data_IF_642151336873
#
_entry.id   IF_642151336873
#
_cell.length_a   1.000
_cell.length_b   1.000
_cell.length_c   1.000
_cell.angle_alpha   90.00
_cell.angle_beta   90.00
_cell.angle_gamma   90.00
#
_symmetry.space_group_name_H-M   'P 1'
#
loop_
_entity.id
_entity.type
_entity.pdbx_description
1 polymer ?
#
# COMPACT_ATOMS: atom_id res chain seq x y z
N UNK A 1 2.02 -15.10 12.82
CA UNK A 1 0.71 -16.05 12.86
C UNK A 1 0.03 -16.37 11.87
N UNK A 2 -1.07 -16.53 11.71
CA UNK A 2 -2.29 -17.35 10.80
C UNK A 2 -2.27 -16.49 10.32
N UNK A 3 -2.72 -15.51 10.10
CA UNK A 3 -3.83 -14.22 9.03
C UNK A 3 -3.08 -14.05 8.21
N UNK A 4 -4.12 -13.98 7.18
CA UNK A 4 -3.68 -13.02 5.73
C UNK A 4 -4.34 -11.71 5.30
N UNK A 5 -3.48 -10.83 5.58
CA UNK A 5 -3.72 -9.47 5.15
C UNK A 5 -3.89 -9.44 3.36
N UNK A 6 -5.10 -8.59 3.20
CA UNK A 6 -5.09 -8.39 1.29
C UNK A 6 -5.76 -6.53 1.51
N UNK A 7 -4.74 -6.35 0.84
CA UNK A 7 -4.93 -4.93 0.18
C UNK A 7 -4.85 -4.55 -0.89
N UNK A 8 -5.60 -3.60 -1.36
CA UNK A 8 -6.31 -3.18 -2.38
C UNK A 8 -6.21 -1.42 -2.65
N UNK A 9 -5.70 -1.35 -3.83
CA UNK A 9 -5.40 -0.02 -4.12
C UNK A 9 -6.53 0.60 -5.05
N UNK A 10 -7.66 1.81 -4.98
CA UNK A 10 -8.68 2.44 -5.79
C UNK A 10 -8.13 3.49 -6.47
N UNK A 11 -8.49 4.07 -7.27
CA UNK A 11 -8.11 5.45 -7.89
C UNK A 11 -9.19 6.78 -6.73
N UNK A 12 -8.52 7.48 -6.49
CA UNK A 12 -9.42 8.39 -5.69
C UNK A 12 -9.86 9.63 -6.53
N UNK A 13 -9.92 10.55 -5.96
CA UNK A 13 -10.93 11.80 -6.62
C UNK A 13 -9.99 12.42 -7.81
N UNK A 14 -8.67 12.66 -7.60
CA UNK A 14 -7.90 12.95 -8.84
C UNK A 14 -6.82 12.17 -8.58
N UNK A 15 -5.47 12.68 -9.39
CA UNK A 15 -4.11 11.54 -10.18
C UNK A 15 -3.26 11.30 -8.70
N UNK A 16 -3.35 12.07 -8.00
CA UNK A 16 -2.44 12.62 -6.41
C UNK A 16 -3.33 11.47 -5.49
N UNK A 17 -4.38 10.76 -5.70
CA UNK A 17 -4.91 10.46 -4.71
C UNK A 17 -5.92 8.60 -4.51
N UNK A 18 -5.37 7.96 -4.13
CA UNK A 18 -5.88 6.63 -3.83
C UNK A 18 -6.32 6.14 -2.65
N UNK A 19 -7.17 5.28 -2.75
CA UNK A 19 -8.30 4.68 -1.92
C UNK A 19 -7.46 3.30 -1.47
N UNK A 20 -6.70 3.11 0.13
CA UNK A 20 -6.59 1.98 0.13
C UNK A 20 -7.53 0.85 0.92
N UNK A 21 -7.83 -0.45 0.59
CA UNK A 21 -8.61 -0.87 1.19
C UNK A 21 -7.75 -2.40 1.65
N UNK A 22 -7.97 -2.49 3.21
CA UNK A 22 -6.97 -3.28 3.98
C UNK A 22 -8.21 -4.05 4.66
N UNK A 23 -8.07 -5.88 3.90
CA UNK A 23 -8.32 -6.24 5.02
C UNK A 23 -8.05 -7.73 5.88
N UNK A 24 -8.34 -8.25 6.56
CA UNK A 24 -7.67 -9.15 7.60
C UNK A 24 -8.52 -10.26 7.68
N UNK A 25 -7.85 -11.68 7.11
CA UNK A 25 -8.70 -12.61 7.51
C UNK A 25 -8.10 -13.50 7.86
N UNK A 26 -8.95 -14.51 8.79
CA UNK A 26 -8.69 -15.31 9.84
C UNK A 26 -8.35 -16.76 9.63
N UNK A 27 -7.74 -17.39 9.84
CA UNK A 27 -7.97 -19.14 9.64
C UNK A 27 -9.58 -19.62 9.89
N UNK A 28 -9.75 -19.06 11.41
CA UNK A 28 -11.12 -19.71 11.86
C UNK A 28 -12.29 -18.63 11.69
N UNK A 29 -13.37 -18.28 11.61
CA UNK A 29 -14.40 -17.71 12.30
C UNK A 29 -14.57 -17.17 13.69
N UNK A 30 -14.35 -15.70 13.90
CA UNK A 30 -14.12 -15.17 15.35
C UNK A 30 -15.64 -15.14 16.09
N UNK A 31 -16.21 -16.13 16.59
CA UNK A 31 -17.05 -16.83 17.02
C UNK A 31 -17.28 -16.06 18.20
N UNK A 32 -16.33 -16.43 18.93
CA UNK A 32 -16.29 -15.74 20.62
C UNK A 32 -16.05 -14.64 20.92
N UNK A 33 -16.42 -13.73 21.54
CA UNK A 33 -15.99 -12.31 22.08
C UNK A 33 -14.47 -11.88 22.34
N UNK A 34 -13.57 -13.16 22.69
CA UNK A 34 -12.39 -13.55 23.04
C UNK A 34 -11.83 -13.38 21.56
N UNK A 35 -12.26 -13.88 20.50
CA UNK A 35 -11.73 -14.12 19.81
C UNK A 35 -12.20 -12.97 18.33
N UNK A 36 -12.68 -12.10 18.51
CA UNK A 36 -13.15 -10.88 18.12
C UNK A 36 -12.70 -9.71 18.50
N UNK A 37 -12.19 -9.64 19.99
CA UNK A 37 -11.38 -8.57 20.38
C UNK A 37 -9.50 -8.95 20.09
N UNK A 38 -9.58 -9.80 20.29
CA UNK A 38 -7.88 -10.28 19.34
C UNK A 38 -8.08 -10.05 18.35
N UNK A 39 -8.50 -10.47 17.13
CA UNK A 39 -8.88 -9.80 15.81
C UNK A 39 -8.84 -8.47 15.75
N UNK A 40 -9.91 -7.69 16.29
CA UNK A 40 -9.84 -6.38 16.57
C UNK A 40 -8.85 -5.76 16.92
N UNK A 41 -8.17 -5.78 17.73
CA UNK A 41 -6.96 -5.33 18.33
C UNK A 41 -5.49 -5.85 17.00
N UNK A 42 -5.29 -6.81 16.46
CA UNK A 42 -4.72 -7.11 15.34
C UNK A 42 -4.79 -5.99 14.56
N UNK A 43 -6.39 -5.96 14.03
CA UNK A 43 -6.00 -4.87 13.01
C UNK A 43 -6.11 -3.67 13.59
N UNK A 44 -6.21 -2.96 14.44
CA UNK A 44 -6.16 -1.71 14.76
C UNK A 44 -4.99 -1.42 15.08
N UNK A 45 -3.69 -2.00 15.83
CA UNK A 45 -2.23 -2.06 15.28
C UNK A 45 -1.83 -2.25 13.86
N UNK A 46 -2.45 -3.39 13.03
CA UNK A 46 -1.77 -2.62 11.96
C UNK A 46 -2.01 -1.56 11.17
N UNK A 47 -3.62 -1.09 11.10
CA UNK A 47 -3.61 0.21 10.83
C UNK A 47 -2.96 1.68 11.40
N UNK A 48 -2.42 1.10 12.37
CA UNK A 48 -2.26 2.28 13.81
C UNK A 48 -0.31 2.56 12.81
N UNK A 49 0.11 1.39 12.41
CA UNK A 49 1.42 1.16 12.15
C UNK A 49 1.29 1.86 10.49
N UNK A 50 0.27 1.45 9.38
CA UNK A 50 0.42 2.40 8.65
C UNK A 50 0.19 3.17 8.49
N UNK A 51 -0.77 4.16 9.02
CA UNK A 51 -1.42 5.41 9.53
C UNK A 51 0.10 6.41 9.81
N UNK A 52 1.04 5.79 10.94
CA UNK A 52 1.39 7.03 11.49
C UNK A 52 2.88 6.43 10.91
N UNK A 53 3.21 5.55 10.01
CA UNK A 53 4.21 5.52 9.53
C UNK A 53 4.69 5.62 8.09
N UNK A 54 3.86 4.51 7.17
CA UNK A 54 3.76 4.69 5.81
C UNK A 54 3.00 5.38 5.35
N UNK A 55 1.89 5.91 5.52
CA UNK A 55 0.63 6.65 4.68
C UNK A 55 1.24 8.42 5.00
N UNK A 56 2.14 8.92 6.15
CA UNK A 56 2.66 10.23 6.10
C UNK A 56 3.54 10.67 4.81
N UNK A 57 4.18 9.57 4.85
CA UNK A 57 5.61 9.19 3.41
C UNK A 57 4.94 8.91 2.11
N UNK A 58 4.02 8.33 2.11
CA UNK A 58 3.81 8.46 0.57
C UNK A 58 2.91 9.30 0.47
N UNK A 59 2.24 10.08 1.21
CA UNK A 59 1.49 11.20 1.25
C UNK A 59 2.30 12.83 0.55
N UNK A 60 3.72 12.16 1.50
CA UNK A 60 5.08 13.51 1.37
C UNK A 60 5.45 13.12 -0.19
N UNK A 61 5.80 12.47 -0.07
CA UNK A 61 6.43 11.48 -1.64
C UNK A 61 5.74 12.04 -2.54
N UNK A 62 4.16 11.99 -2.88
CA UNK A 62 3.25 12.42 -3.56
C UNK A 62 3.11 14.02 -3.85
N UNK A 63 2.92 14.94 -2.83
CA UNK A 63 3.55 15.97 -2.83
C UNK A 63 4.62 16.59 -3.37
N UNK A 64 5.91 15.88 -3.32
CA UNK A 64 7.43 16.04 -4.12
C UNK A 64 7.27 16.29 -5.20
N UNK A 65 6.42 14.80 -5.88
CA UNK A 65 6.27 14.59 -7.22
C UNK A 65 5.28 15.86 -7.87
N UNK A 66 4.18 16.33 -7.18
CA UNK A 66 3.47 17.37 -7.73
C UNK A 66 4.27 18.55 -7.84
N UNK A 67 5.00 19.13 -6.65
CA UNK A 67 5.90 20.28 -6.70
C UNK A 67 6.66 20.19 -7.90
N UNK A 68 6.72 19.76 -8.72
CA UNK A 68 7.47 19.13 -9.68
C UNK A 68 9.63 19.40 -9.90
N UNK A 69 9.53 19.35 -8.41
CA UNK A 69 11.00 19.51 -7.74
C UNK A 69 11.78 18.09 -8.02
N UNK A 70 11.31 16.69 -8.67
CA UNK A 70 11.61 15.78 -9.16
C UNK A 70 10.85 15.06 -9.70
N UNK A 71 11.45 14.59 -10.78
CA UNK A 71 10.52 13.78 -11.96
C UNK A 71 11.09 12.27 -12.02
N UNK A 72 11.95 11.97 -11.21
CA UNK A 72 12.09 10.56 -11.38
C UNK A 72 12.32 9.96 -9.86
N UNK A 73 12.77 8.48 -9.51
CA UNK A 73 12.65 7.46 -8.73
C UNK A 73 13.65 6.89 -8.58
N UNK A 74 14.58 7.03 -7.88
CA UNK A 74 15.81 6.28 -7.76
C UNK A 74 15.44 4.90 -6.77
N UNK A 75 15.81 3.63 -7.48
CA UNK A 75 15.90 2.57 -7.08
C UNK A 75 16.86 1.93 -6.58
N UNK A 76 17.42 1.33 -5.36
CA UNK A 76 18.70 0.23 -4.93
C UNK A 76 18.82 -0.70 -6.15
N UNK A 77 20.20 -0.88 -5.98
CA UNK A 77 20.74 -1.88 -7.29
C UNK A 77 20.26 -3.39 -6.87
N UNK A 78 19.92 -3.29 -5.21
CA UNK A 78 18.97 -4.81 -4.69
C UNK A 78 17.80 -4.75 -4.85
N UNK A 79 17.17 -3.90 -5.29
CA UNK A 79 15.49 -3.76 -5.33
C UNK A 79 15.16 -4.05 -6.92
N UNK A 80 15.08 -4.91 -7.14
CA UNK A 80 15.17 -5.53 -8.73
C UNK A 80 13.57 -5.68 -9.12
N UNK A 81 12.31 -5.70 -7.80
CA UNK A 81 10.82 -6.36 -7.93
C UNK A 81 10.46 -4.92 -8.25
N UNK A 82 11.10 -3.42 -7.79
CA UNK A 82 10.25 -2.13 -7.90
C UNK A 82 10.88 -1.91 -9.61
N UNK A 83 11.57 -1.98 -10.08
CA UNK A 83 12.35 -1.92 -11.13
C UNK A 83 10.90 -2.66 -11.74
N UNK A 84 10.97 -3.96 -11.79
CA UNK A 84 10.29 -5.23 -12.58
C UNK A 84 8.65 -4.40 -12.79
N UNK A 85 7.65 -3.78 -11.18
CA UNK A 85 6.95 -3.49 -10.91
C UNK A 85 6.21 -2.67 -12.02
N UNK A 86 7.34 -1.47 -11.81
CA UNK A 86 7.38 0.28 -12.57
C UNK A 86 7.07 -0.50 -14.76
N UNK A 87 8.06 -1.49 -14.87
CA UNK A 87 7.83 -1.82 -16.13
C UNK A 87 7.03 -2.44 -16.79
N UNK A 88 6.20 -3.61 -15.44
CA UNK A 88 5.14 -4.46 -16.14
C UNK A 88 4.21 -2.96 -16.11
N UNK A 89 3.58 -2.19 -15.25
CA UNK A 89 2.61 -1.09 -15.51
C UNK A 89 2.76 -0.40 -16.74
N UNK A 90 4.07 0.08 -17.23
CA UNK A 90 4.33 1.29 -18.10
C UNK A 90 3.82 0.21 -19.65
N UNK A 91 3.89 -1.69 -19.82
CA UNK A 91 3.48 -2.20 -20.64
C UNK A 91 2.43 -2.71 -20.59
N UNK A 92 1.55 -2.57 -19.55
CA UNK A 92 0.53 -2.70 -19.67
C UNK A 92 -0.74 -1.36 -20.14
N UNK A 93 -0.05 -0.34 -19.87
CA UNK A 93 -0.13 1.02 -20.54
C UNK A 93 0.14 1.31 -21.74
N UNK A 94 1.09 0.51 -22.30
CA UNK A 94 0.96 0.84 -24.48
C UNK A 94 2.40 1.52 -23.82
N UNK A 95 2.89 2.49 -22.59
CA UNK A 95 4.05 3.56 -22.41
C UNK A 95 5.42 2.54 -23.21
N UNK A 96 5.62 3.13 -23.91
CA UNK A 96 7.57 2.96 -24.40
C UNK A 96 8.47 3.26 -23.17
N UNK A 97 9.20 2.39 -22.47
CA UNK A 97 10.26 2.37 -21.84
C UNK A 97 11.41 3.09 -22.78
N UNK A 98 11.60 4.59 -21.95
CA UNK A 98 12.77 5.31 -22.60
C UNK A 98 13.80 4.44 -21.90
#
# INVERSE_FOLDING_TARGET
GDQLEKWRVYPGDSVDESKMHVSLYTPEPAVTDKARKYWTKNMDLLMATVQQEDSPLAENIQRDFHSGAQDFVTFGANEPALAYFHRSIKKTLGINAV
#
